data_IF_189022286389
#
_entry.id   IF_189022286389
#
_cell.length_a   1.000
_cell.length_b   1.000
_cell.length_c   1.000
_cell.angle_alpha   90.00
_cell.angle_beta   90.00
_cell.angle_gamma   90.00
#
_symmetry.space_group_name_H-M   'P 1'
#
loop_
_entity.id
_entity.type
_entity.pdbx_description
1 polymer ?
#
# COMPACT_ATOMS: atom_id res chain seq x y z
N UNK A 1 1.95 -10.57 -20.51
CA UNK A 1 1.17 -10.77 -19.23
C UNK A 1 -0.17 -11.58 -19.86
N UNK A 2 -0.46 -12.60 -18.39
CA UNK A 2 -1.19 -13.55 -18.87
C UNK A 2 -2.37 -12.71 -18.06
N UNK A 3 -3.58 -13.48 -18.05
CA UNK A 3 -4.68 -12.99 -17.04
C UNK A 3 -4.22 -13.24 -15.94
N UNK A 4 -5.10 -12.55 -14.43
CA UNK A 4 -4.38 -13.34 -13.49
C UNK A 4 -5.64 -13.14 -12.33
N UNK A 5 -6.50 -13.87 -12.37
CA UNK A 5 -7.65 -13.75 -11.63
C UNK A 5 -7.42 -14.02 -9.72
N UNK A 6 -7.70 -13.53 -9.14
CA UNK A 6 -7.22 -13.70 -7.46
C UNK A 6 -9.04 -12.97 -6.79
N UNK A 7 -9.48 -14.22 -5.79
CA UNK A 7 -10.53 -14.05 -5.36
C UNK A 7 -9.99 -13.55 -3.74
N UNK A 8 -9.37 -12.25 -3.18
CA UNK A 8 -9.27 -12.45 -2.45
C UNK A 8 -9.34 -12.70 -0.88
N UNK A 9 -11.30 -12.42 -0.45
CA UNK A 9 -11.63 -12.93 0.28
C UNK A 9 -11.41 -14.03 1.41
N UNK A 10 -11.22 -15.37 0.41
CA UNK A 10 -10.39 -16.97 0.74
C UNK A 10 -8.68 -16.67 0.93
N UNK A 11 -7.92 -15.45 0.24
CA UNK A 11 -6.70 -15.47 0.74
C UNK A 11 -6.71 -14.64 2.03
N UNK A 12 -5.90 -15.54 2.60
CA UNK A 12 -5.18 -15.77 3.96
C UNK A 12 -4.50 -13.73 4.15
N UNK A 13 -4.07 -13.01 4.77
CA UNK A 13 -3.22 -11.87 5.34
C UNK A 13 -2.22 -12.46 5.77
N UNK A 14 -0.98 -11.62 4.98
CA UNK A 14 0.02 -12.05 5.72
C UNK A 14 1.05 -11.01 6.10
N UNK A 15 2.20 -11.10 7.07
CA UNK A 15 2.94 -10.21 8.42
C UNK A 15 3.25 -9.28 6.88
N UNK A 16 2.70 -7.79 6.35
CA UNK A 16 3.58 -6.71 5.88
C UNK A 16 5.25 -6.48 6.06
N UNK A 17 5.44 -6.90 4.91
CA UNK A 17 6.80 -7.21 5.19
C UNK A 17 7.91 -6.04 4.23
N UNK A 18 6.86 -5.60 3.12
CA UNK A 18 7.34 -4.77 2.17
C UNK A 18 8.21 -3.21 2.43
N UNK A 19 7.48 -3.22 3.61
CA UNK A 19 8.04 -1.55 3.95
C UNK A 19 8.03 -1.37 5.51
N UNK A 20 8.88 -0.54 6.22
CA UNK A 20 8.49 -0.81 7.82
C UNK A 20 7.17 -0.11 8.84
N UNK A 21 6.92 -1.25 9.48
CA UNK A 21 5.65 -1.05 9.75
C UNK A 21 4.70 -2.28 10.41
N UNK A 22 3.66 -2.24 11.42
CA UNK A 22 3.34 -2.64 11.89
C UNK A 22 2.05 -2.70 11.15
N UNK A 23 1.59 -4.23 10.30
CA UNK A 23 0.55 -4.52 9.67
C UNK A 23 -0.11 -5.73 8.81
N UNK A 24 -0.70 -5.93 7.61
CA UNK A 24 -0.80 -7.48 6.95
C UNK A 24 -1.33 -6.88 5.47
N UNK A 25 -0.21 -7.43 4.82
CA UNK A 25 -0.79 -7.74 3.34
C UNK A 25 -1.33 -8.82 2.84
N UNK A 26 -2.41 -8.67 1.21
CA UNK A 26 -2.60 -9.71 0.19
C UNK A 26 -1.42 -9.29 -0.73
N UNK A 27 -0.86 -9.69 -1.41
CA UNK A 27 -0.54 -10.02 -2.85
C UNK A 27 -1.32 -9.90 -3.97
N UNK A 28 -1.54 -9.18 -4.53
CA UNK A 28 -2.82 -9.48 -5.64
C UNK A 28 -1.68 -9.65 -7.30
N UNK A 29 -0.77 -8.91 -7.39
CA UNK A 29 0.16 -8.85 -8.45
C UNK A 29 1.63 -8.78 -7.94
N UNK A 30 2.67 -9.38 -8.56
CA UNK A 30 3.75 -9.42 -8.60
C UNK A 30 4.88 -9.36 -9.98
N UNK A 31 5.33 -8.41 -10.62
CA UNK A 31 6.26 -8.80 -11.36
C UNK A 31 7.58 -8.28 -11.13
N UNK A 32 8.72 -9.72 -10.88
CA UNK A 32 10.22 -9.53 -10.15
C UNK A 32 10.91 -9.03 -11.34
N UNK A 33 10.72 -9.03 -12.20
CA UNK A 33 11.73 -8.46 -13.39
C UNK A 33 11.83 -6.74 -13.69
N UNK A 34 10.74 -5.71 -12.70
CA UNK A 34 10.44 -4.77 -13.04
C UNK A 34 9.67 -4.15 -11.98
N UNK A 35 10.05 -4.93 -10.42
CA UNK A 35 9.56 -4.55 -9.93
C UNK A 35 8.16 -3.85 -9.31
N UNK A 36 6.87 -4.01 -10.33
CA UNK A 36 5.83 -3.50 -10.44
C UNK A 36 4.59 -4.57 -9.28
N UNK A 37 3.92 -4.16 -8.71
CA UNK A 37 3.34 -4.91 -7.54
C UNK A 37 1.98 -4.18 -7.55
N UNK A 38 0.91 -5.13 -7.33
CA UNK A 38 -0.49 -4.31 -6.75
C UNK A 38 -0.66 -5.43 -5.55
N UNK A 39 -1.22 -4.77 -4.37
CA UNK A 39 -1.38 -5.05 -3.32
C UNK A 39 -2.37 -4.81 -1.97
N UNK A 40 -3.23 -5.38 -1.53
CA UNK A 40 -4.05 -4.65 -0.22
C UNK A 40 -2.80 -5.03 1.04
N UNK A 41 -2.74 -3.55 2.02
CA UNK A 41 -2.66 -3.25 2.79
C UNK A 41 -3.39 -3.14 3.89
N UNK A 42 -3.37 -3.84 5.22
CA UNK A 42 -4.29 -3.38 6.06
C UNK A 42 -3.56 -2.65 7.50
N UNK A 43 -4.03 -1.69 8.09
CA UNK A 43 -2.92 -0.84 9.23
C UNK A 43 -4.21 -1.75 10.40
N UNK A 44 -3.92 -2.05 11.33
CA UNK A 44 -5.01 -1.94 12.22
C UNK A 44 -4.54 -0.43 13.06
N UNK A 45 -6.08 -0.35 14.00
CA UNK A 45 -6.29 0.35 14.89
C UNK A 45 -5.02 1.41 15.45
N UNK A 46 -4.89 2.37 15.13
CA UNK A 46 -2.78 2.98 15.98
C UNK A 46 -2.39 2.36 15.05
N UNK A 47 -1.91 1.95 13.59
CA UNK A 47 -1.14 1.15 13.19
C UNK A 47 0.06 2.92 12.26
N UNK A 48 1.31 2.55 11.97
CA UNK A 48 1.85 3.10 11.65
C UNK A 48 2.74 2.77 10.47
N UNK A 49 2.88 3.06 9.88
CA UNK A 49 3.54 2.56 8.76
C UNK A 49 5.34 4.06 8.90
N UNK A 50 6.53 3.57 8.81
CA UNK A 50 7.83 4.39 9.70
C UNK A 50 8.44 4.68 8.20
N UNK A 51 8.90 6.00 8.66
CA UNK A 51 9.55 6.44 6.93
C UNK A 51 10.11 5.81 6.28
N UNK A 52 9.77 6.21 4.56
CA UNK A 52 10.65 5.30 3.58
C UNK A 52 10.64 5.81 2.15
N UNK A 53 11.70 5.58 1.12
CA UNK A 53 12.04 5.88 -0.22
C UNK A 53 11.17 4.93 -0.80
N UNK A 54 10.58 5.70 -1.75
CA UNK A 54 9.46 4.81 -2.60
C UNK A 54 10.90 4.73 -3.92
N UNK A 55 11.35 3.28 -4.21
CA UNK A 55 12.16 3.20 -5.69
C UNK A 55 11.24 3.53 -6.83
N UNK A 56 9.69 3.65 -7.36
CA UNK A 56 8.97 3.92 -7.94
C UNK A 56 7.97 4.73 -7.66
N UNK A 57 7.15 4.78 -8.81
CA UNK A 57 5.97 5.37 -8.53
C UNK A 57 4.82 4.32 -7.84
N UNK A 58 4.58 5.01 -6.39
CA UNK A 58 3.14 4.02 -5.88
C UNK A 58 1.99 4.74 -5.88
N UNK A 59 0.98 4.12 -5.79
CA UNK A 59 -0.54 4.72 -6.07
C UNK A 59 -1.12 4.10 -4.33
N UNK A 60 -2.03 4.95 -4.20
CA UNK A 60 -3.11 4.53 -2.97
C UNK A 60 -4.26 5.05 -3.56
N UNK A 61 -5.18 3.71 -3.27
CA UNK A 61 -6.69 4.05 -2.99
C UNK A 61 -7.00 3.36 -1.56
N UNK A 62 -7.76 4.19 -0.86
CA UNK A 62 -8.27 3.57 0.30
C UNK A 62 -9.53 3.03 0.33
N UNK A 63 -9.73 1.81 0.90
CA UNK A 63 -10.67 1.04 0.55
C UNK A 63 -11.68 0.96 1.85
N UNK A 64 -10.83 0.91 3.06
CA UNK A 64 -12.04 1.01 4.07
C UNK A 64 -11.26 2.09 5.21
N UNK A 65 -12.13 2.91 6.15
CA UNK A 65 -11.17 3.31 7.04
C UNK A 65 -10.17 5.35 6.89
N UNK A 66 -9.29 5.11 7.31
CA UNK A 66 -8.43 6.39 6.88
C UNK A 66 -7.37 6.28 7.49
N UNK A 67 -6.38 6.84 7.15
CA UNK A 67 -5.31 7.12 7.02
C UNK A 67 -4.91 8.78 7.40
N UNK A 68 -3.47 9.56 8.08
CA UNK A 68 -3.39 10.19 8.50
C UNK A 68 -1.41 10.45 7.86
N UNK A 69 -1.34 11.80 6.94
CA UNK A 69 0.47 11.78 6.63
C UNK A 69 0.34 13.64 6.17
N UNK A 70 1.39 14.08 6.93
CA UNK A 70 1.67 15.65 6.63
C UNK A 70 0.62 16.27 6.50
N UNK A 71 -0.35 16.28 8.17
CA UNK A 71 -1.32 16.97 8.04
C UNK A 71 -2.35 16.98 7.27
N UNK A 72 -2.49 16.03 6.43
CA UNK A 72 -3.92 15.62 5.95
C UNK A 72 -4.27 14.47 5.67
N UNK A 73 -5.86 14.57 6.05
CA UNK A 73 -6.41 12.68 5.99
C UNK A 73 -7.00 12.46 4.86
N UNK A 74 -6.74 11.15 4.72
CA UNK A 74 -7.35 10.07 3.31
C UNK A 74 -8.13 9.68 3.87
N UNK A 75 -9.66 9.55 3.41
CA UNK A 75 -10.70 8.79 4.30
C UNK A 75 -10.90 7.49 2.62
N UNK A 76 -12.01 6.67 2.92
CA UNK A 76 -12.12 5.64 2.23
C UNK A 76 -12.63 6.53 1.03
N UNK A 77 -12.07 5.95 -0.62
CA UNK A 77 -12.89 6.97 -1.56
C UNK A 77 -11.62 7.33 -1.75
N UNK A 78 -10.65 8.01 -1.01
CA UNK A 78 -9.45 8.87 -1.12
C UNK A 78 -8.47 8.43 -2.36
N UNK A 79 -8.16 8.73 -3.51
CA UNK A 79 -6.82 8.32 -4.29
C UNK A 79 -5.50 9.04 -3.68
N UNK A 80 -4.50 8.87 -3.95
CA UNK A 80 -3.18 9.41 -4.04
C UNK A 80 -2.15 8.90 -4.84
N UNK A 81 -1.16 9.91 -5.72
CA UNK A 81 0.15 9.39 -6.18
C UNK A 81 0.77 9.75 -5.58
N UNK A 82 2.04 8.94 -5.49
CA UNK A 82 3.55 9.28 -4.92
C UNK A 82 4.23 9.22 -6.11
N UNK A 83 5.30 10.21 -6.55
CA UNK A 83 5.90 9.72 -7.20
C UNK A 83 7.38 9.49 -7.18
N UNK A 84 8.16 8.76 -8.05
CA UNK A 84 9.48 8.01 -7.69
C UNK A 84 10.37 9.08 -6.95
N UNK A 85 10.85 8.29 -6.41
CA UNK A 85 11.86 9.02 -5.04
C UNK A 85 11.22 9.76 -4.42
N UNK A 86 10.06 9.59 -4.22
CA UNK A 86 8.99 10.93 -2.60
C UNK A 86 9.41 9.99 -1.70
N UNK A 87 10.12 10.58 -0.65
CA UNK A 87 10.12 10.73 0.99
C UNK A 87 8.21 10.12 1.36
N UNK A 88 8.53 8.94 1.84
CA UNK A 88 6.56 8.74 2.80
C UNK A 88 6.87 9.35 3.85
N UNK A 89 6.70 10.29 4.27
CA UNK A 89 6.68 11.07 5.93
C UNK A 89 5.58 9.47 6.50
N UNK A 90 5.44 9.84 7.69
CA UNK A 90 5.13 9.29 8.49
C UNK A 90 3.52 8.82 8.10
N UNK A 91 2.94 7.77 8.16
CA UNK A 91 1.53 7.32 7.98
C UNK A 91 0.97 6.57 9.18
N UNK A 92 -0.35 7.38 9.54
CA UNK A 92 -0.64 6.77 10.93
C UNK A 92 -2.15 6.81 10.78
N UNK A 93 -2.90 5.77 11.50
CA UNK A 93 -4.28 5.73 11.60
C UNK A 93 -4.87 5.60 13.07
N UNK A 94 -5.89 6.01 12.64
CA UNK A 94 -6.56 5.88 14.17
C UNK A 94 -8.10 4.62 14.87
N UNK A 95 -8.32 4.51 13.66
CA UNK A 95 -9.53 3.74 13.33
C UNK A 95 -8.98 2.20 12.44
N UNK A 96 -7.82 2.17 12.03
CA UNK A 96 -7.61 1.11 10.68
C UNK A 96 -7.48 1.90 9.44
N UNK A 97 -6.85 0.92 8.86
CA UNK A 97 -6.95 1.29 7.30
C UNK A 97 -6.70 0.28 6.60
N UNK A 98 -7.57 0.15 5.09
CA UNK A 98 -7.36 -0.88 3.70
C UNK A 98 -7.11 -0.02 2.96
N UNK A 99 -5.78 -0.33 2.32
CA UNK A 99 -5.24 0.56 0.77
C UNK A 99 -5.24 -0.45 -0.42
N UNK A 100 -5.70 -0.16 -0.96
CA UNK A 100 -4.91 -0.85 -2.65
C UNK A 100 -3.94 0.18 -2.59
N UNK A 101 -2.61 -0.81 -2.72
CA UNK A 101 -1.50 0.10 -3.10
C UNK A 101 -0.63 -0.70 -4.44
N UNK A 102 -0.66 0.34 -5.55
CA UNK A 102 -0.20 -0.24 -6.71
C UNK A 102 1.39 0.53 -6.66
N UNK A 103 2.01 -0.48 -7.17
CA UNK A 103 3.47 -0.14 -7.38
C UNK A 103 3.44 -0.57 -9.11
N UNK A 104 3.87 0.57 -10.01
CA UNK A 104 4.65 0.95 -10.93
C UNK A 104 5.57 0.15 -11.38
N UNK A 105 5.89 -0.02 -12.45
CA UNK A 105 6.86 -0.72 -12.91
C UNK A 105 8.05 0.43 -13.14
N UNK A 106 9.27 0.11 -12.48
CA UNK A 106 10.36 0.46 -12.37
C UNK A 106 11.23 0.49 -13.68
N UNK A 107 11.38 1.30 -14.79
CA UNK A 107 12.20 1.45 -15.76
C UNK A 107 13.61 0.79 -15.10
N UNK A 108 14.26 -0.27 -15.74
CA UNK A 108 15.84 -0.57 -15.56
C UNK A 108 16.50 -0.12 -16.29
#
# INVERSE_FOLDING_TARGET
>A
MQEIEHHPLFTAWRELKEFPGRGEVKLLREEPQCGAKTMLVRLPPGGRIEPHTHLGVVQHYVVEGEYHTNGRTFETGSYRLLPKHADVAPITTNNGVTILMIYDAVSV
#
